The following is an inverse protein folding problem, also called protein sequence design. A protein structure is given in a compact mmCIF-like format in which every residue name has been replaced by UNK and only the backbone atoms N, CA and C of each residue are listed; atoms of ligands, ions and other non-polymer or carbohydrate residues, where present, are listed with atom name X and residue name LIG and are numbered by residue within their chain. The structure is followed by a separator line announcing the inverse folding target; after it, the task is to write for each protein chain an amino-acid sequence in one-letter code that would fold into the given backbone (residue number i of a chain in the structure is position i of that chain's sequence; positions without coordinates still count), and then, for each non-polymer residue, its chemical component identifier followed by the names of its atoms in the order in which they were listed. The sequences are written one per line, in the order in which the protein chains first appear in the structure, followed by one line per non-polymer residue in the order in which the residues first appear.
data_IF_447822265000
#
_entry.id   IF_447822265000
#
_cell.length_a   1.000
_cell.length_b   1.000
_cell.length_c   1.000
_cell.angle_alpha   90.00
_cell.angle_beta   90.00
_cell.angle_gamma   90.00
#
_symmetry.space_group_name_H-M   'P 1'
#
loop_
_entity.id
_entity.type
_entity.pdbx_description
1 polymer ?
#
# COMPACT_ATOMS: atom_id res chain seq x y z
N UNK A 1 -38.76 27.99 15.12
CA UNK A 1 -37.92 26.55 14.70
C UNK A 1 -38.54 26.35 13.56
N UNK A 2 -39.26 25.67 11.92
CA UNK A 2 -40.41 25.42 11.54
C UNK A 2 -39.83 23.97 11.27
N UNK A 3 -40.39 23.17 11.96
CA UNK A 3 -40.76 21.42 11.67
C UNK A 3 -41.36 21.29 10.34
N UNK A 4 -40.14 20.65 9.36
CA UNK A 4 -40.39 20.54 7.92
C UNK A 4 -40.94 19.00 8.24
N UNK A 5 -42.71 19.27 8.19
CA UNK A 5 -42.97 17.66 7.96
C UNK A 5 -42.16 17.34 6.31
N UNK A 6 -41.69 15.82 6.51
CA UNK A 6 -40.81 15.32 5.34
C UNK A 6 -42.12 15.51 4.25
N UNK A 7 -42.19 16.23 3.35
CA UNK A 7 -42.46 16.45 2.24
C UNK A 7 -42.70 14.73 1.90
N UNK A 8 -43.79 13.84 1.17
CA UNK A 8 -44.13 12.88 1.42
C UNK A 8 -43.69 12.75 -0.51
N UNK A 9 -42.59 12.36 -0.87
CA UNK A 9 -42.04 12.34 -2.29
C UNK A 9 -42.87 11.79 -2.87
N UNK A 10 -43.82 11.79 -3.83
CA UNK A 10 -44.70 10.47 -4.65
C UNK A 10 -43.42 10.58 -5.69
N UNK A 11 -42.70 9.52 -5.98
CA UNK A 11 -41.81 8.93 -6.89
C UNK A 11 -42.08 8.92 -7.81
N UNK A 12 -41.56 9.01 -9.41
CA UNK A 12 -41.96 9.03 -10.38
C UNK A 12 -42.34 7.44 -10.97
N UNK A 13 -43.24 6.86 -12.11
CA UNK A 13 -43.48 5.91 -12.05
C UNK A 13 -42.12 4.81 -13.03
N UNK A 14 -41.22 5.84 -14.00
CA UNK A 14 -39.74 5.54 -13.97
C UNK A 14 -39.37 5.16 -13.11
N UNK A 15 -38.73 6.07 -11.72
CA UNK A 15 -38.33 5.43 -10.65
C UNK A 15 -38.50 4.14 -9.85
N UNK A 16 -39.67 3.84 -10.13
CA UNK A 16 -40.11 2.35 -9.55
C UNK A 16 -40.20 1.47 -10.63
N UNK A 17 -40.24 1.33 -11.75
CA UNK A 17 -39.89 0.85 -12.90
C UNK A 17 -38.24 0.37 -12.95
N UNK A 18 -37.09 1.54 -12.50
CA UNK A 18 -35.78 1.00 -12.61
C UNK A 18 -35.56 0.34 -11.14
N UNK A 19 -36.17 0.64 -10.49
CA UNK A 19 -36.14 -0.04 -9.13
C UNK A 19 -36.53 -1.45 -8.86
N UNK A 20 -37.82 -2.01 -9.60
CA UNK A 20 -38.24 -3.11 -9.96
C UNK A 20 -36.63 -3.68 -10.68
N UNK A 21 -36.48 -3.06 -11.94
CA UNK A 21 -35.72 -4.12 -12.72
C UNK A 21 -34.37 -4.33 -11.78
N UNK A 22 -33.50 -3.65 -11.11
CA UNK A 22 -32.77 -3.64 -10.50
C UNK A 22 -32.77 -4.66 -9.29
N UNK A 23 -34.01 -4.89 -8.59
CA UNK A 23 -34.46 -5.65 -7.66
C UNK A 23 -34.12 -7.23 -8.31
N UNK A 24 -35.32 -7.54 -9.09
CA UNK A 24 -35.48 -8.51 -10.70
C UNK A 24 -33.90 -8.91 -10.99
N UNK A 25 -32.99 -7.72 -10.93
CA UNK A 25 -31.74 -8.35 -11.54
C UNK A 25 -30.73 -9.13 -10.24
N UNK A 26 -31.04 -8.86 -8.77
CA UNK A 26 -30.51 -9.23 -7.98
C UNK A 26 -30.21 -8.62 -7.50
N UNK A 27 -30.25 -7.55 -6.96
CA UNK A 27 -29.67 -6.42 -5.97
C UNK A 27 -30.78 -6.51 -4.67
N UNK A 28 -30.19 -6.44 -3.70
CA UNK A 28 -31.03 -6.44 -1.99
C UNK A 28 -31.68 -5.36 -2.52
N UNK A 29 -33.14 -5.21 -1.28
CA UNK A 29 -34.26 -4.65 -1.28
C UNK A 29 -33.69 -3.01 -0.89
N UNK A 30 -32.85 -3.27 -0.24
CA UNK A 30 -32.05 -2.31 0.73
C UNK A 30 -31.28 -1.26 0.35
N UNK A 31 -30.53 -2.15 -0.97
CA UNK A 31 -29.57 -1.41 -1.68
C UNK A 31 -30.42 -0.79 -3.00
N UNK A 32 -31.19 -1.46 -3.51
CA UNK A 32 -32.71 -0.66 -3.95
C UNK A 32 -33.23 0.60 -3.48
N UNK A 33 -33.66 0.34 -2.19
CA UNK A 33 -34.26 1.51 -1.55
C UNK A 33 -33.20 2.62 -1.40
N UNK A 34 -31.87 2.40 -1.06
CA UNK A 34 -31.12 3.51 -0.83
C UNK A 34 -30.75 4.51 -1.81
N UNK A 35 -30.72 3.80 -3.13
CA UNK A 35 -30.07 4.07 -4.36
C UNK A 35 -31.40 4.63 -5.01
N UNK A 36 -32.73 4.15 -4.76
CA UNK A 36 -33.82 5.10 -5.57
C UNK A 36 -34.71 6.23 -4.50
N UNK A 37 -34.13 6.30 -3.21
CA UNK A 37 -34.96 7.11 -2.30
C UNK A 37 -36.21 6.37 -1.91
N UNK A 38 -36.46 5.21 -2.07
CA UNK A 38 -37.58 4.67 -1.75
C UNK A 38 -37.53 4.40 0.18
N UNK A 39 -38.98 4.52 0.45
CA UNK A 39 -39.20 3.48 1.62
C UNK A 39 -39.03 2.18 1.44
N UNK A 40 -38.42 1.37 2.54
CA UNK A 40 -38.73 -0.40 2.64
C UNK A 40 -40.11 -1.09 2.51
N UNK A 41 -40.97 -0.17 3.47
CA UNK A 41 -42.37 -0.52 3.87
C UNK A 41 -43.57 -0.25 2.38
N UNK A 42 -43.37 1.08 1.52
CA UNK A 42 -43.42 1.48 0.41
C UNK A 42 -42.91 0.69 -1.05
N UNK A 43 -41.87 -0.23 -1.02
CA UNK A 43 -41.06 -0.96 -1.70
C UNK A 43 -41.81 -2.34 -1.67
N UNK A 44 -42.17 -2.67 -0.31
CA UNK A 44 -42.66 -4.19 -0.33
C UNK A 44 -44.16 -3.97 -0.50
N UNK A 45 -45.04 -2.72 0.12
CA UNK A 45 -45.65 -2.61 -0.84
C UNK A 45 -46.67 -3.17 -1.77
N UNK A 46 -45.71 -2.43 -2.60
CA UNK A 46 -45.54 -2.34 -4.51
C UNK A 46 -45.15 -3.50 -5.16
N UNK A 47 -44.18 -4.59 -4.50
CA UNK A 47 -43.54 -5.74 -4.72
C UNK A 47 -44.56 -6.69 -4.64
N UNK A 48 -45.38 -6.49 -3.52
CA UNK A 48 -46.87 -7.13 -3.30
C UNK A 48 -48.07 -7.53 -4.43
N UNK A 49 -48.19 -6.02 -4.48
CA UNK A 49 -49.25 -5.60 -5.50
C UNK A 49 -48.89 -6.24 -7.09
N UNK A 50 -47.76 -5.79 -7.28
CA UNK A 50 -47.30 -6.00 -8.61
C UNK A 50 -46.59 -7.41 -9.15
N UNK A 51 -46.56 -8.13 -7.97
CA UNK A 51 -46.41 -9.56 -7.95
C UNK A 51 -44.30 -9.29 -7.83
N UNK A 52 -43.45 -8.79 -7.68
CA UNK A 52 -41.63 -8.83 -7.63
C UNK A 52 -41.39 -9.62 -6.86
N UNK A 53 -41.38 -11.03 -6.88
CA UNK A 53 -41.28 -12.39 -5.95
C UNK A 53 -39.59 -11.83 -6.25
N UNK A 54 -39.00 -12.90 -5.17
CA UNK A 54 -37.28 -12.76 -4.96
C UNK A 54 -37.26 -14.42 -5.71
N UNK A 55 -38.08 -15.12 -5.69
CA UNK A 55 -37.77 -16.45 -6.58
C UNK A 55 -37.94 -16.03 -8.01
N UNK A 56 -37.70 -14.95 -8.86
CA UNK A 56 -37.95 -14.10 -10.15
C UNK A 56 -36.61 -13.41 -9.87
N UNK A 57 -35.29 -13.27 -8.94
CA UNK A 57 -34.65 -12.93 -8.93
C UNK A 57 -33.67 -14.23 -9.84
N UNK A 58 -32.29 -13.84 -10.39
CA UNK A 58 -31.26 -14.83 -10.49
C UNK A 58 -30.78 -15.61 -9.00
N UNK A 59 -30.61 -16.78 -9.34
CA UNK A 59 -29.86 -17.42 -8.17
C UNK A 59 -28.82 -16.45 -7.49
N UNK A 60 -28.61 -16.02 -6.34
CA UNK A 60 -27.50 -16.05 -5.60
C UNK A 60 -26.27 -16.72 -6.59
N UNK A 61 -25.23 -15.59 -7.32
CA UNK A 61 -24.28 -16.75 -7.80
C UNK A 61 -23.26 -17.15 -6.30
N UNK A 62 -22.91 -18.35 -6.21
CA UNK A 62 -22.03 -19.28 -5.25
C UNK A 62 -21.05 -18.06 -4.79
N UNK A 63 -20.76 -18.30 -3.47
CA UNK A 63 -19.53 -18.01 -3.33
C UNK A 63 -18.19 -18.19 -3.85
N UNK A 64 -17.49 -18.19 -5.13
CA UNK A 64 -17.26 -19.21 -6.13
C UNK A 64 -15.54 -18.83 -6.34
N UNK A 65 -15.23 -18.55 -4.49
CA UNK A 65 -13.93 -18.48 -4.00
C UNK A 65 -13.81 -18.67 -2.65
N UNK A 66 -14.68 -19.75 -2.17
CA UNK A 66 -14.19 -21.12 -1.12
C UNK A 66 -12.61 -21.74 -1.87
N UNK A 67 -11.47 -20.83 -1.53
CA UNK A 67 -10.18 -21.51 -1.68
C UNK A 67 -10.59 -22.82 -1.70
N UNK A 68 -9.96 -23.64 -2.43
CA UNK A 68 -10.31 -25.59 -2.40
C UNK A 68 -9.94 -25.56 -1.41
N UNK A 69 -10.09 -26.54 -0.54
CA UNK A 69 -10.32 -26.73 0.70
C UNK A 69 -9.11 -27.52 1.24
N UNK A 70 -8.68 -28.06 0.31
CA UNK A 70 -7.44 -28.90 0.57
C UNK A 70 -6.16 -27.86 0.19
N UNK A 71 -6.27 -26.53 -0.20
CA UNK A 71 -5.16 -25.45 -0.41
C UNK A 71 -4.72 -25.30 0.80
N UNK A 72 -3.28 -25.07 1.29
CA UNK A 72 -2.53 -24.68 2.36
C UNK A 72 -2.86 -23.30 2.00
N UNK A 73 -3.79 -22.36 2.26
CA UNK A 73 -3.81 -21.15 2.94
C UNK A 73 -2.57 -20.06 4.09
N UNK A 74 -1.71 -19.53 3.11
CA UNK A 74 -0.75 -18.92 3.94
C UNK A 74 -1.49 -17.49 4.60
N UNK A 75 -1.52 -16.84 5.53
CA UNK A 75 -2.26 -16.02 6.67
C UNK A 75 -2.28 -14.56 5.50
N UNK A 76 -1.03 -14.37 4.72
CA UNK A 76 -1.52 -13.05 3.49
C UNK A 76 -2.91 -13.38 2.87
N UNK A 77 -2.74 -15.22 2.00
CA UNK A 77 -4.11 -15.32 1.51
C UNK A 77 -5.65 -15.45 2.21
N UNK A 78 -5.60 -15.31 3.48
CA UNK A 78 -6.45 -15.01 4.65
C UNK A 78 -6.79 -13.57 4.46
N UNK A 79 -5.87 -12.69 4.87
CA UNK A 79 -5.46 -11.49 4.76
C UNK A 79 -6.40 -10.70 3.68
N UNK A 80 -5.71 -11.20 2.42
CA UNK A 80 -6.90 -10.82 1.08
C UNK A 80 -8.13 -11.23 0.84
N UNK A 81 -8.37 -12.08 1.35
CA UNK A 81 -9.82 -13.07 1.41
C UNK A 81 -11.08 -11.97 2.21
N UNK A 82 -10.04 -11.38 3.65
CA UNK A 82 -10.73 -11.01 4.33
C UNK A 82 -11.07 -9.39 4.37
N UNK A 83 -10.39 -8.79 3.50
CA UNK A 83 -10.20 -7.32 2.73
C UNK A 83 -11.20 -7.59 1.84
N UNK A 84 -11.21 -8.43 0.34
CA UNK A 84 -12.40 -8.40 -0.53
C UNK A 84 -13.58 -8.47 0.43
N UNK A 85 -13.78 -9.46 1.46
CA UNK A 85 -14.85 -9.44 2.12
C UNK A 85 -15.90 -8.30 2.45
N UNK A 86 -14.48 -7.90 3.33
CA UNK A 86 -14.76 -6.12 3.96
C UNK A 86 -15.51 -5.95 2.74
N UNK A 87 -14.73 -5.11 1.42
CA UNK A 87 -15.15 -4.19 0.72
C UNK A 87 -16.31 -4.31 0.35
N UNK A 88 -16.57 -5.47 0.02
CA UNK A 88 -18.26 -6.42 -0.40
C UNK A 88 -19.02 -6.04 0.62
N UNK A 89 -19.04 -6.31 2.21
CA UNK A 89 -20.17 -5.71 2.99
C UNK A 89 -20.41 -4.55 2.45
N UNK A 90 -19.08 -3.27 2.67
CA UNK A 90 -19.57 -2.48 2.86
C UNK A 90 -20.19 -1.98 1.72
N UNK A 91 -20.31 -2.19 0.73
CA UNK A 91 -20.74 -2.15 -0.93
C UNK A 91 -22.12 -2.59 -0.67
N UNK A 92 -22.75 -3.02 0.41
CA UNK A 92 -23.97 -4.03 0.48
C UNK A 92 -24.52 -3.03 1.73
N UNK A 93 -24.06 -2.05 2.17
CA UNK A 93 -24.49 -1.68 3.37
C UNK A 93 -24.24 -2.19 4.90
N UNK A 94 -23.87 -3.35 4.65
CA UNK A 94 -24.24 -4.88 6.08
C UNK A 94 -22.61 -4.16 6.79
N UNK A 95 -23.01 -2.93 7.49
CA UNK A 95 -21.61 -2.53 8.49
C UNK A 95 -21.02 -3.21 9.89
N UNK A 96 -22.23 -4.48 10.44
CA UNK A 96 -21.60 -5.30 11.30
C UNK A 96 -21.08 -6.17 10.33
N UNK A 97 -21.03 -6.93 9.28
CA UNK A 97 -20.23 -7.96 8.83
C UNK A 97 -18.78 -7.01 8.39
N UNK A 98 -19.11 -6.01 8.26
CA UNK A 98 -17.88 -5.31 7.39
C UNK A 98 -17.11 -4.97 8.84
N UNK A 99 -17.38 -5.01 9.90
CA UNK A 99 -16.48 -4.43 10.99
C UNK A 99 -16.18 -5.76 11.42
N UNK A 100 -16.93 -6.51 11.59
CA UNK A 100 -15.84 -8.58 11.81
C UNK A 100 -14.76 -8.30 10.52
N UNK A 101 -14.85 -8.49 9.33
CA UNK A 101 -14.06 -8.75 8.49
C UNK A 101 -12.71 -7.77 8.62
N UNK A 102 -13.08 -6.52 9.38
CA UNK A 102 -11.94 -5.54 9.49
C UNK A 102 -11.14 -6.07 10.41
N UNK A 103 -12.28 -6.92 11.52
CA UNK A 103 -11.16 -6.91 12.90
C UNK A 103 -10.22 -8.10 12.36
N UNK A 104 -10.96 -9.10 11.79
CA UNK A 104 -10.00 -9.94 11.30
C UNK A 104 -8.37 -10.02 10.37
N UNK A 105 -8.83 -8.70 9.57
CA UNK A 105 -7.55 -8.09 8.58
C UNK A 105 -6.90 -7.71 9.39
N UNK A 106 -7.36 -7.09 10.39
CA UNK A 106 -6.28 -6.37 11.39
C UNK A 106 -5.48 -7.29 12.11
N UNK A 107 -6.11 -8.54 12.64
CA UNK A 107 -5.37 -9.47 13.22
C UNK A 107 -4.42 -10.33 12.24
N UNK A 108 -4.59 -10.51 11.29
CA UNK A 108 -3.80 -11.13 10.16
C UNK A 108 -2.57 -10.25 9.84
N UNK A 109 -2.88 -9.22 9.09
CA UNK A 109 -1.77 -8.13 9.41
C UNK A 109 -1.03 -7.78 9.91
N UNK A 110 -1.03 -7.89 11.21
CA UNK A 110 -0.78 -7.33 12.73
C UNK A 110 1.09 -7.85 13.09
N UNK A 111 0.95 -9.03 12.83
CA UNK A 111 2.41 -9.55 12.92
C UNK A 111 3.21 -8.55 11.58
N UNK A 112 3.25 -8.87 11.11
CA UNK A 112 3.81 -8.09 9.43
C UNK A 112 4.16 -6.94 10.26
N UNK A 113 2.99 -6.19 10.05
CA UNK A 113 3.27 -4.56 10.05
C UNK A 113 4.06 -4.45 12.03
N UNK A 114 3.83 -5.31 12.80
CA UNK A 114 5.13 -5.23 13.81
C UNK A 114 6.68 -5.12 13.67
N UNK A 115 6.80 -6.53 12.37
CA UNK A 115 8.36 -6.58 12.20
C UNK A 115 8.34 -5.11 11.22
N UNK A 116 7.53 -5.09 10.40
CA UNK A 116 8.19 -3.98 9.25
C UNK A 116 8.44 -2.64 10.06
N UNK A 117 7.38 -2.30 10.88
CA UNK A 117 7.64 -1.43 12.18
C UNK A 117 9.05 -1.47 13.06
N UNK A 118 9.82 -2.98 13.41
CA UNK A 118 10.90 -3.19 14.06
C UNK A 118 12.19 -2.97 12.98
N UNK A 119 11.97 -3.43 11.83
CA UNK A 119 13.12 -3.13 10.89
C UNK A 119 13.21 -1.93 10.29
N UNK A 120 11.86 -0.45 10.10
CA UNK A 120 12.41 0.62 9.80
C UNK A 120 13.04 1.41 11.37
N UNK A 121 13.02 0.99 12.50
CA UNK A 121 13.32 1.48 13.52
C UNK A 121 15.09 1.32 13.78
N UNK A 122 15.19 -0.21 13.30
CA UNK A 122 16.81 -0.49 13.05
C UNK A 122 16.89 -0.20 12.11
N UNK A 123 16.26 0.17 10.78
CA UNK A 123 17.02 1.14 9.69
C UNK A 123 17.54 2.80 10.40
N UNK A 124 16.26 2.99 10.64
CA UNK A 124 16.67 4.43 11.46
C UNK A 124 18.08 4.51 12.61
N UNK A 125 18.23 3.66 13.30
CA UNK A 125 19.03 3.51 14.37
C UNK A 125 20.61 3.75 13.61
N UNK A 126 20.38 2.58 12.58
CA UNK A 126 22.12 2.61 11.41
C UNK A 126 21.98 3.80 11.31
N UNK A 127 20.92 4.47 10.33
CA UNK A 127 21.30 5.94 9.66
C UNK A 127 21.94 6.93 10.74
N UNK A 128 21.07 6.89 12.16
CA UNK A 128 21.59 8.06 13.30
C UNK A 128 23.68 7.42 13.38
N UNK A 129 23.33 6.49 13.91
CA UNK A 129 24.56 5.92 14.01
C UNK A 129 25.85 6.27 12.82
N UNK A 130 25.56 6.39 11.48
CA UNK A 130 26.35 6.67 10.48
C UNK A 130 26.26 8.08 10.58
N UNK A 131 25.21 9.10 10.60
CA UNK A 131 25.51 10.65 10.83
C UNK A 131 26.38 10.82 11.89
N UNK A 132 26.18 10.37 13.57
CA UNK A 132 27.05 10.42 14.32
C UNK A 132 28.54 10.33 14.18
N UNK A 133 28.49 8.82 13.94
CA UNK A 133 30.19 8.68 13.25
C UNK A 133 30.74 9.43 11.85
N UNK A 134 29.86 9.81 10.90
CA UNK A 134 30.31 11.25 10.73
C UNK A 134 30.80 12.29 11.00
N UNK A 135 29.80 12.55 11.77
CA UNK A 135 29.99 14.11 12.94
C UNK A 135 31.16 13.95 13.53
N UNK A 136 31.33 13.01 14.10
CA UNK A 136 32.49 12.75 15.18
C UNK A 136 33.78 12.61 14.68
N UNK A 137 33.73 12.16 13.01
CA UNK A 137 34.86 12.40 12.02
C UNK A 137 35.65 13.61 11.55
N UNK A 138 34.38 14.73 11.50
CA UNK A 138 34.06 15.97 10.87
C UNK A 138 35.24 16.46 12.33
N UNK A 139 34.25 16.41 13.55
CA UNK A 139 34.88 16.95 14.82
C UNK A 139 36.95 16.83 15.01
N UNK A 140 36.97 15.18 14.62
CA UNK A 140 38.30 15.14 15.32
C UNK A 140 39.49 15.61 14.09
N UNK A 141 38.78 15.88 12.63
CA UNK A 141 39.40 16.26 11.54
C UNK A 141 39.81 17.98 12.06
N UNK A 142 38.70 18.59 12.95
CA UNK A 142 38.61 19.73 13.06
C UNK A 142 39.47 20.35 14.44
N UNK A 143 39.55 19.22 15.48
CA UNK A 143 40.33 18.86 16.71
C UNK A 143 42.08 19.34 16.39
N UNK A 144 42.17 18.04 15.10
CA UNK A 144 43.58 18.40 15.04
C UNK A 144 44.32 19.53 13.60
N UNK A 145 42.78 20.15 13.40
CA UNK A 145 43.28 21.42 12.58
C UNK A 145 43.62 22.97 13.52
N UNK A 146 42.72 22.43 14.71
CA UNK A 146 43.06 23.93 15.76
C UNK A 146 44.07 23.53 16.19
N UNK A 147 44.43 22.20 16.86
CA UNK A 147 46.13 22.08 17.69
C UNK A 147 47.17 22.13 16.32
N UNK A 148 47.06 22.09 15.19
CA UNK A 148 47.67 22.41 14.13
C UNK A 148 47.97 24.51 13.97
N UNK A 149 46.93 24.59 14.23
CA UNK A 149 47.49 26.31 14.25
C UNK A 149 47.40 26.55 15.32
N UNK A 150 47.20 26.38 16.42
CA UNK A 150 47.95 26.59 18.15
C UNK A 150 49.36 26.57 18.06
N UNK A 151 49.80 25.83 17.23
CA UNK A 151 51.44 25.62 17.66
C UNK A 151 52.05 25.71 16.61
N UNK A 152 52.27 26.58 15.67
CA UNK A 152 53.19 26.73 13.74
C UNK A 152 54.44 25.89 13.81
N UNK A 153 55.01 25.29 15.20
CA UNK A 153 56.46 24.83 15.09
C UNK A 153 55.77 23.07 14.65
N UNK A 154 55.01 23.14 15.27
CA UNK A 154 54.13 21.17 14.47
C UNK A 154 53.93 21.07 13.26
N UNK A 155 53.84 22.51 12.83
CA UNK A 155 53.25 22.58 11.15
C UNK A 155 54.48 22.49 10.41
N UNK A 156 55.62 23.39 10.82
CA UNK A 156 57.13 23.39 10.14
C UNK A 156 57.47 22.02 10.18
N UNK A 157 57.30 21.38 11.67
CA UNK A 157 58.19 19.83 12.07
C UNK A 157 57.85 18.73 11.13
N UNK A 158 56.52 18.93 10.47
CA UNK A 158 55.68 17.56 9.97
C UNK A 158 56.43 17.66 8.38
N UNK A 159 56.41 18.92 8.36
CA UNK A 159 56.77 19.06 6.31
C UNK A 159 58.09 18.87 6.01
N UNK A 160 58.85 19.19 7.32
CA UNK A 160 60.21 18.59 7.55
C UNK A 160 60.76 17.12 7.22
N UNK A 161 59.96 16.66 5.94
CA UNK A 161 60.05 15.30 5.78
C UNK A 161 61.81 15.18 4.97
N UNK A 162 62.88 14.17 5.64
CA UNK A 162 64.04 14.24 5.26
C UNK A 162 63.88 13.82 3.61
N UNK A 163 65.01 14.33 2.43
CA UNK A 163 65.06 14.65 1.13
C UNK A 163 64.99 13.24 0.92
N UNK A 164 64.18 13.01 -0.12
CA UNK A 164 64.13 11.32 -1.22
C UNK A 164 64.26 10.32 -0.65
N UNK A 165 63.41 9.20 0.24
CA UNK A 165 63.22 8.08 -0.33
C UNK A 165 62.56 8.11 -1.07
N UNK A 166 63.04 7.14 -2.31
CA UNK A 166 62.27 6.59 -3.50
C UNK A 166 60.92 6.37 -3.09
N UNK A 167 59.80 7.20 -3.43
CA UNK A 167 58.79 6.29 -3.72
C UNK A 167 58.28 5.53 -4.44
N UNK A 168 58.34 3.92 -4.25
CA UNK A 168 58.52 2.67 -5.45
C UNK A 168 57.11 3.36 -6.03
N UNK A 169 56.84 3.30 -7.54
CA UNK A 169 55.64 3.61 -8.18
C UNK A 169 55.05 2.75 -7.40
N UNK A 170 53.40 3.40 -7.74
CA UNK A 170 52.47 2.49 -6.27
C UNK A 170 51.83 2.33 -7.95
N UNK A 171 51.46 1.46 -8.80
CA UNK A 171 50.67 1.36 -10.17
C UNK A 171 49.36 1.74 -9.51
N UNK A 172 49.31 3.15 -10.84
CA UNK A 172 48.01 3.22 -11.10
C UNK A 172 47.19 2.31 -11.11
N UNK A 173 46.40 1.26 -10.47
CA UNK A 173 45.47 1.04 -10.36
C UNK A 173 43.96 1.37 -11.02
N UNK A 174 44.00 1.66 -12.75
CA UNK A 174 42.94 1.91 -12.62
C UNK A 174 41.80 1.29 -12.36
N UNK A 175 40.75 2.04 -11.68
CA UNK A 175 39.32 2.26 -12.17
C UNK A 175 39.44 0.22 -11.59
N UNK A 176 38.77 -0.24 -11.00
CA UNK A 176 37.65 -1.41 -10.79
C UNK A 176 36.44 -0.79 -11.00
N UNK A 177 35.71 -0.71 -12.39
CA UNK A 177 34.73 -0.34 -12.93
C UNK A 177 33.95 -1.72 -12.05
N UNK A 178 32.84 -1.35 -10.58
CA UNK A 178 32.07 -1.77 -9.99
C UNK A 178 31.24 -1.61 -10.52
N UNK A 179 30.82 -2.67 -11.54
CA UNK A 179 29.50 -2.65 -12.54
C UNK A 179 28.53 -3.48 -11.18
N UNK A 180 27.93 -2.91 -10.51
CA UNK A 180 26.89 -3.27 -9.73
C UNK A 180 25.76 -3.76 -10.78
N UNK A 181 25.27 -4.75 -10.44
CA UNK A 181 24.54 -6.22 -11.05
C UNK A 181 23.38 -5.29 -11.39
N UNK A 182 22.73 -4.78 -12.73
CA UNK A 182 21.32 -4.40 -12.92
C UNK A 182 20.55 -5.07 -12.26
N UNK A 183 19.59 -4.61 -11.22
CA UNK A 183 18.60 -4.90 -10.95
C UNK A 183 17.22 -5.60 -12.08
N UNK A 184 16.78 -6.65 -11.96
CA UNK A 184 15.82 -7.00 -12.29
C UNK A 184 14.97 -5.97 -13.52
N UNK A 185 14.18 -4.91 -12.90
CA UNK A 185 13.97 -4.15 -13.36
C UNK A 185 14.88 -3.17 -14.29
N UNK A 186 16.04 -3.00 -14.15
CA UNK A 186 16.93 -2.28 -14.92
C UNK A 186 16.95 -3.02 -16.29
N UNK A 187 17.02 -4.18 -16.02
CA UNK A 187 17.41 -5.35 -17.05
C UNK A 187 16.27 -5.58 -18.42
N UNK A 188 15.17 -5.13 -17.52
CA UNK A 188 14.16 -5.16 -18.54
C UNK A 188 14.09 -4.03 -19.19
N UNK A 189 14.38 -3.24 -18.51
CA UNK A 189 14.51 -2.00 -19.61
C UNK A 189 15.40 -1.64 -20.75
N UNK A 190 16.44 -2.06 -19.88
CA UNK A 190 17.97 -1.91 -21.21
C UNK A 190 17.27 -2.89 -22.16
N UNK A 191 17.00 -4.10 -22.47
CA UNK A 191 16.10 -5.45 -23.23
C UNK A 191 15.17 -4.64 -23.99
N UNK A 192 14.13 -4.12 -23.50
CA UNK A 192 12.81 -3.39 -23.91
C UNK A 192 14.17 -1.83 -25.12
N UNK A 193 14.66 -1.16 -25.01
CA UNK A 193 15.72 0.39 -25.79
C UNK A 193 16.61 -0.87 -26.64
N UNK A 194 17.10 -1.44 -26.23
CA UNK A 194 18.13 -2.50 -27.70
C UNK A 194 17.25 -3.28 -28.16
N UNK A 195 16.06 -3.54 -28.04
CA UNK A 195 14.95 -4.14 -29.07
C UNK A 195 14.48 -3.30 -29.65
N UNK A 196 14.26 -1.86 -29.24
CA UNK A 196 13.75 -0.87 -30.32
C UNK A 196 14.65 -0.05 -31.00
N UNK A 197 16.08 -0.38 -30.93
CA UNK A 197 17.28 0.32 -31.51
C UNK A 197 17.78 -0.99 -32.48
N UNK A 198 17.01 -1.57 -32.47
CA UNK A 198 17.82 -2.91 -33.49
C UNK A 198 17.02 -2.52 -35.17
N UNK A 199 17.64 -2.17 -36.32
CA UNK A 199 17.12 -2.28 -37.49
C UNK A 199 17.21 -3.60 -37.74
N UNK A 200 16.14 -3.46 -38.92
CA UNK A 200 15.23 -4.72 -39.33
C UNK A 200 16.73 -5.64 -40.09
#
# INVERSE_FOLDING_TARGET
MTDARPSYRIRSPETWAAARDAFLAGEPAEAVCGRFDLGLSAFWKRAREEGWRRADQPDPEPDDVLPDPDARLERSDLADLAWQRLSRAVGQGRIAEALRWQKLHAELTAPERAREREAAREEARLRRAEEDAKDARIDAITEVAERLALDPALFHARRARPASAKVHDVDDVHSVSTSTPLNRAERRRLARLQRAAAPP
#
